data_IF_221057874903
#
_entry.id   IF_221057874903
#
_cell.length_a   1.000
_cell.length_b   1.000
_cell.length_c   1.000
_cell.angle_alpha   90.00
_cell.angle_beta   90.00
_cell.angle_gamma   90.00
#
_symmetry.space_group_name_H-M   'P 1'
#
loop_
_entity.id
_entity.type
_entity.pdbx_description
1 polymer ?
#
# COMPACT_ATOMS: atom_id res chain seq x y z
N UNK A 1 13.61 -25.59 -16.57
CA UNK A 1 13.38 -24.27 -16.99
C UNK A 1 13.30 -23.62 -15.79
N UNK A 2 14.47 -22.63 -15.76
CA UNK A 2 14.36 -21.37 -14.90
C UNK A 2 13.30 -20.11 -15.59
N UNK A 3 12.74 -19.76 -14.82
CA UNK A 3 11.98 -18.56 -15.06
C UNK A 3 12.95 -17.48 -15.10
N UNK A 4 12.95 -16.31 -16.56
CA UNK A 4 14.15 -15.35 -16.34
C UNK A 4 13.90 -14.14 -15.09
N UNK A 5 15.06 -13.80 -14.37
CA UNK A 5 15.34 -13.28 -12.95
C UNK A 5 14.91 -12.07 -13.43
N UNK A 6 13.73 -11.41 -13.39
CA UNK A 6 12.91 -10.07 -13.26
C UNK A 6 13.92 -9.17 -12.63
N UNK A 7 14.53 -8.21 -13.23
CA UNK A 7 15.59 -6.87 -12.30
C UNK A 7 14.62 -6.04 -11.11
N UNK A 8 14.76 -6.70 -10.14
CA UNK A 8 14.12 -6.04 -8.58
C UNK A 8 14.77 -4.85 -8.30
N UNK A 9 14.40 -3.52 -8.63
CA UNK A 9 15.01 -2.20 -7.68
C UNK A 9 14.25 -2.00 -7.09
N UNK A 10 14.50 -1.56 -5.73
CA UNK A 10 14.30 -0.46 -4.92
C UNK A 10 13.03 -2.07 -4.55
N UNK A 11 12.89 -3.17 -4.52
CA UNK A 11 12.00 -4.08 -4.09
C UNK A 11 11.08 -3.90 -4.87
N UNK A 12 10.85 -3.40 -6.33
CA UNK A 12 9.71 -3.62 -7.28
C UNK A 12 10.50 -4.43 -8.28
N UNK A 13 9.75 -5.53 -8.36
CA UNK A 13 10.13 -6.40 -9.97
C UNK A 13 9.44 -5.23 -11.23
N UNK A 14 10.20 -5.37 -12.51
CA UNK A 14 10.22 -4.44 -13.41
C UNK A 14 9.77 -5.70 -14.29
N UNK A 15 8.46 -5.93 -14.32
CA UNK A 15 8.49 -6.22 -16.16
C UNK A 15 8.33 -6.19 -17.33
N UNK A 16 9.07 -5.89 -18.43
CA UNK A 16 9.10 -5.05 -19.58
C UNK A 16 7.76 -5.28 -20.40
N UNK A 17 6.78 -6.49 -20.07
CA UNK A 17 5.15 -6.51 -20.10
C UNK A 17 4.68 -6.04 -19.23
N UNK A 18 4.02 -4.19 -19.74
CA UNK A 18 3.76 -3.56 -18.96
C UNK A 18 2.29 -4.19 -18.40
N UNK A 19 1.00 -5.31 -18.39
CA UNK A 19 -0.14 -5.92 -17.55
C UNK A 19 0.12 -6.59 -16.64
N UNK A 20 1.62 -7.88 -17.24
CA UNK A 20 1.18 -8.83 -16.93
C UNK A 20 2.50 -8.59 -15.41
N UNK A 21 3.17 -7.69 -15.98
CA UNK A 21 4.39 -7.35 -14.49
C UNK A 21 3.34 -6.71 -13.39
N UNK A 22 2.68 -5.90 -13.56
CA UNK A 22 2.01 -5.14 -12.43
C UNK A 22 0.75 -6.65 -11.42
N UNK A 23 0.42 -7.76 -12.39
CA UNK A 23 -0.43 -7.94 -11.46
C UNK A 23 0.49 -9.10 -10.37
N UNK A 24 1.71 -9.62 -11.31
CA UNK A 24 2.72 -10.49 -10.45
C UNK A 24 3.16 -9.37 -9.38
N UNK A 25 3.11 -8.51 -8.79
CA UNK A 25 3.88 -7.51 -8.05
C UNK A 25 2.42 -7.39 -7.06
N UNK A 26 1.43 -6.84 -7.37
CA UNK A 26 0.35 -7.12 -6.45
C UNK A 26 -0.06 -8.34 -6.12
N UNK A 27 0.39 -9.12 -6.49
CA UNK A 27 -0.01 -10.25 -5.68
C UNK A 27 1.23 -11.03 -5.02
N UNK A 28 2.06 -10.65 -5.03
CA UNK A 28 3.06 -10.59 -4.14
C UNK A 28 3.55 -10.12 -2.84
N UNK A 29 2.80 -8.70 -3.06
CA UNK A 29 2.35 -7.66 -2.08
C UNK A 29 1.40 -8.13 -1.55
N UNK A 30 0.46 -8.64 -1.92
CA UNK A 30 -0.70 -9.29 -0.72
C UNK A 30 -0.24 -10.97 0.29
N UNK A 31 0.63 -11.59 -0.57
CA UNK A 31 1.69 -12.93 -0.15
C UNK A 31 2.67 -12.48 0.98
N UNK A 32 2.86 -11.29 1.24
CA UNK A 32 3.52 -10.67 2.38
C UNK A 32 2.93 -9.70 3.25
N UNK A 33 2.02 -9.38 2.86
CA UNK A 33 1.02 -8.55 3.62
C UNK A 33 0.09 -10.08 4.40
N UNK A 34 0.03 -10.76 3.75
CA UNK A 34 -0.68 -12.28 4.21
C UNK A 34 0.14 -12.63 5.21
N UNK A 35 1.40 -13.08 4.96
CA UNK A 35 2.60 -13.88 6.07
C UNK A 35 2.55 -12.47 6.80
N UNK A 36 3.18 -11.50 7.16
CA UNK A 36 3.19 -10.60 8.05
C UNK A 36 1.77 -10.52 9.19
N UNK A 37 0.61 -10.48 8.74
CA UNK A 37 -0.53 -10.93 9.42
C UNK A 37 -0.04 -12.10 10.04
N UNK A 38 -0.24 -13.30 9.77
CA UNK A 38 0.09 -14.62 10.37
C UNK A 38 1.19 -14.39 11.47
N UNK A 39 2.54 -13.43 11.14
CA UNK A 39 3.59 -13.47 11.83
C UNK A 39 3.03 -12.60 13.08
N UNK A 40 1.95 -11.72 13.22
CA UNK A 40 1.75 -10.63 14.08
C UNK A 40 0.73 -11.18 14.78
N UNK A 41 -0.35 -11.71 14.21
CA UNK A 41 -1.41 -12.65 14.99
C UNK A 41 -0.94 -13.86 15.36
N UNK A 42 -0.84 -14.17 16.52
CA UNK A 42 -0.41 -15.38 17.15
C UNK A 42 -1.09 -16.89 16.79
N UNK A 43 -2.08 -17.14 17.22
CA UNK A 43 -2.25 -18.32 17.08
C UNK A 43 -3.49 -18.58 15.53
N UNK A 44 -2.81 -17.93 14.56
CA UNK A 44 -3.61 -17.94 13.26
C UNK A 44 -4.53 -16.96 13.22
N UNK A 45 -5.11 -16.49 11.60
CA UNK A 45 -6.16 -15.37 11.30
C UNK A 45 -7.22 -15.99 11.95
N UNK A 46 -7.59 -16.35 12.95
CA UNK A 46 -8.89 -17.58 12.81
C UNK A 46 -9.89 -16.90 13.69
N UNK A 47 -9.99 -16.02 13.86
CA UNK A 47 -10.63 -15.02 15.17
C UNK A 47 -10.34 -14.81 16.70
N UNK A 48 -10.16 -16.12 17.02
CA UNK A 48 -10.10 -16.16 18.34
C UNK A 48 -8.50 -15.80 19.14
N UNK A 49 -8.05 -14.82 18.01
CA UNK A 49 -6.94 -14.65 18.57
C UNK A 49 -6.17 -13.97 19.60
N UNK A 50 -7.20 -13.64 20.50
CA UNK A 50 -7.13 -13.28 21.90
C UNK A 50 -6.80 -11.73 21.86
N UNK A 51 -6.97 -11.27 20.74
CA UNK A 51 -6.53 -9.47 20.31
C UNK A 51 -7.42 -8.62 20.05
N UNK A 52 -7.90 -8.02 21.07
CA UNK A 52 -8.61 -6.75 21.25
C UNK A 52 -8.67 -6.07 19.74
N UNK A 53 -10.10 -5.92 18.64
CA UNK A 53 -9.75 -5.55 17.51
C UNK A 53 -9.32 -4.28 17.26
N UNK A 54 -9.24 -3.37 18.50
CA UNK A 54 -8.80 -2.04 18.93
C UNK A 54 -7.01 -2.13 18.55
N UNK A 55 -6.36 -3.38 19.24
CA UNK A 55 -4.92 -3.77 19.44
C UNK A 55 -4.26 -4.22 18.00
N UNK A 56 -5.30 -5.36 17.05
CA UNK A 56 -5.45 -5.44 16.16
C UNK A 56 -5.27 -4.51 14.26
N UNK A 57 -5.92 -3.89 15.05
CA UNK A 57 -6.13 -2.82 13.67
C UNK A 57 -4.73 -2.14 13.92
N UNK A 58 -4.24 -1.59 15.12
CA UNK A 58 -3.13 -0.52 15.28
C UNK A 58 -1.93 -1.16 14.88
N UNK A 59 -1.56 -2.80 15.14
CA UNK A 59 -0.94 -3.17 14.70
C UNK A 59 -0.76 -3.96 12.54
N UNK A 60 -1.69 -3.79 12.30
CA UNK A 60 -2.06 -3.71 10.72
C UNK A 60 -1.75 -2.50 10.20
N UNK A 61 -2.13 -1.89 10.53
CA UNK A 61 -1.75 -0.14 10.53
C UNK A 61 -0.11 -0.02 10.10
N UNK A 62 0.42 -0.40 11.63
CA UNK A 62 2.14 -0.19 11.84
C UNK A 62 3.25 -1.25 11.00
N UNK A 63 2.42 -2.03 10.62
CA UNK A 63 3.12 -3.55 10.19
C UNK A 63 2.58 -3.54 8.50
N UNK A 64 1.21 -3.61 8.43
CA UNK A 64 0.97 -4.71 7.47
C UNK A 64 0.06 -3.72 6.26
N UNK A 65 -0.18 -2.45 6.56
CA UNK A 65 -0.38 -1.68 5.84
C UNK A 65 0.83 -1.12 4.77
N UNK A 66 2.07 -0.91 5.76
CA UNK A 66 3.36 0.14 4.96
C UNK A 66 3.72 -1.46 3.91
N UNK A 67 3.55 -2.50 4.23
CA UNK A 67 4.03 -3.63 3.73
C UNK A 67 3.37 -4.15 2.14
N UNK A 68 1.79 -3.75 2.65
CA UNK A 68 1.01 -4.22 1.46
C UNK A 68 1.01 -3.11 0.53
N UNK A 69 1.42 -1.60 0.37
CA UNK A 69 1.22 -0.51 -0.35
C UNK A 69 2.59 -0.53 -0.46
N UNK A 70 3.80 -0.54 0.07
CA UNK A 70 5.01 -0.34 -0.54
C UNK A 70 5.23 -0.72 -1.53
N UNK A 71 5.70 0.41 -2.65
CA UNK A 71 5.55 0.79 -3.88
C UNK A 71 4.62 0.97 -5.07
N UNK A 72 3.56 0.52 -4.37
CA UNK A 72 2.07 0.49 -5.31
C UNK A 72 1.49 1.85 -5.63
N UNK A 73 2.65 3.10 -4.96
CA UNK A 73 2.53 4.48 -5.18
C UNK A 73 3.24 5.00 -6.84
N UNK A 74 3.95 4.31 -7.26
CA UNK A 74 4.89 4.67 -8.30
C UNK A 74 4.09 3.82 -9.21
N UNK A 75 3.49 2.64 -9.14
CA UNK A 75 2.99 2.12 -10.75
C UNK A 75 1.38 2.17 -10.63
N UNK A 76 1.34 2.12 -12.27
CA UNK A 76 -0.43 2.28 -13.10
C UNK A 76 -1.00 0.91 -12.23
N UNK A 77 -1.73 1.34 -11.22
CA UNK A 77 -2.43 0.31 -11.14
C UNK A 77 -3.59 -0.21 -12.27
N UNK A 78 -4.33 -1.06 -12.62
CA UNK A 78 -5.53 -1.00 -12.67
C UNK A 78 -6.74 -0.93 -12.38
N UNK A 79 -7.85 -0.99 -12.45
CA UNK A 79 -9.02 -1.15 -11.68
C UNK A 79 -9.67 -2.74 -11.00
N UNK A 80 -9.08 -3.65 -11.84
CA UNK A 80 -8.90 -5.23 -11.41
C UNK A 80 -7.56 -5.28 -10.62
N UNK A 81 -6.84 -4.67 -9.91
CA UNK A 81 -5.99 -4.85 -8.92
C UNK A 81 -6.37 -4.12 -7.56
N UNK A 82 -6.73 -3.00 -7.71
CA UNK A 82 -7.49 -1.82 -6.82
C UNK A 82 -8.43 -2.78 -6.30
N UNK A 83 -9.24 -3.83 -7.02
CA UNK A 83 -10.37 -4.72 -6.61
C UNK A 83 -9.89 -5.93 -5.94
N UNK A 84 -8.59 -6.40 -6.43
CA UNK A 84 -8.21 -7.56 -5.72
C UNK A 84 -7.42 -6.96 -4.24
N UNK A 85 -7.02 -5.46 -4.15
CA UNK A 85 -6.30 -5.21 -3.17
C UNK A 85 -7.26 -5.21 -2.30
N UNK A 86 -8.49 -4.33 -2.59
CA UNK A 86 -9.61 -3.97 -1.63
C UNK A 86 -10.69 -5.31 -1.46
N UNK A 87 -10.31 -6.38 -1.92
CA UNK A 87 -10.82 -7.90 -1.31
C UNK A 87 -10.42 -8.61 -0.45
N UNK A 88 -9.05 -8.35 -0.46
CA UNK A 88 -8.12 -8.50 0.56
C UNK A 88 -8.14 -8.18 1.80
N UNK A 89 -8.07 -6.64 1.80
CA UNK A 89 -8.02 -5.85 3.07
C UNK A 89 -9.39 -5.88 3.67
N UNK A 90 -10.85 -5.95 2.82
CA UNK A 90 -11.83 -6.26 3.49
C UNK A 90 -12.10 -7.62 4.26
N UNK A 91 -11.27 -8.56 3.57
CA UNK A 91 -11.86 -10.23 4.37
C UNK A 91 -11.02 -10.17 5.81
N UNK A 92 -9.34 -9.18 5.56
CA UNK A 92 -8.53 -9.13 6.70
C UNK A 92 -9.61 -8.45 7.76
N UNK A 93 -10.51 -6.70 7.61
CA UNK A 93 -11.10 -6.59 8.61
C UNK A 93 -12.17 -7.09 9.13
N UNK A 94 -13.06 -7.85 8.06
CA UNK A 94 -13.66 -8.86 8.82
C UNK A 94 -13.18 -10.11 9.90
N UNK A 95 -12.18 -10.32 9.24
CA UNK A 95 -11.56 -11.51 10.33
C UNK A 95 -10.96 -10.86 11.69
N UNK A 96 -10.89 -9.73 12.04
CA UNK A 96 -10.01 -8.72 13.08
C UNK A 96 -11.40 -8.65 14.02
N UNK A 97 -12.38 -8.40 13.24
CA UNK A 97 -14.04 -8.39 13.93
C UNK A 97 -14.82 -9.56 13.72
N UNK A 98 -14.57 -10.77 13.78
CA UNK A 98 -15.42 -11.72 13.53
C UNK A 98 -16.07 -11.98 12.55
N UNK A 99 -16.29 -10.84 11.75
CA UNK A 99 -17.87 -10.53 11.26
C UNK A 99 -17.84 -11.88 10.19
N UNK A 100 -19.55 -11.98 9.80
CA UNK A 100 -19.64 -13.30 8.89
C UNK A 100 -19.16 -12.46 7.91
N UNK A 101 -19.09 -13.59 6.30
CA UNK A 101 -18.74 -13.32 5.18
C UNK A 101 -20.67 -11.74 4.84
N UNK A 102 -21.51 -12.11 4.72
CA UNK A 102 -22.97 -11.75 4.60
C UNK A 102 -22.66 -10.37 5.20
N UNK A 103 -21.78 -9.85 6.12
CA UNK A 103 -21.49 -8.46 6.51
C UNK A 103 -21.76 -7.75 5.36
N UNK A 104 -22.11 -6.34 5.26
CA UNK A 104 -21.93 -5.04 4.32
C UNK A 104 -20.85 -4.98 4.07
N UNK A 105 -20.17 -4.41 3.07
CA UNK A 105 -18.66 -3.94 2.83
C UNK A 105 -18.13 -2.86 3.71
N UNK A 106 -19.10 -1.60 3.84
CA UNK A 106 -19.04 -0.67 4.37
C UNK A 106 -19.13 -0.59 6.04
N UNK A 107 -20.15 -1.63 6.26
CA UNK A 107 -20.09 -1.44 7.79
C UNK A 107 -18.50 -2.48 8.87
N UNK A 108 -17.49 -2.77 7.46
CA UNK A 108 -16.23 -3.40 7.67
C UNK A 108 -15.53 -2.40 8.39
N UNK A 109 -15.12 -1.37 7.25
CA UNK A 109 -14.75 0.13 7.22
C UNK A 109 -15.37 0.55 8.71
N UNK A 110 -16.15 0.91 8.70
CA UNK A 110 -17.22 1.81 9.78
C UNK A 110 -17.13 1.42 11.05
N UNK A 111 -17.20 0.50 11.61
CA UNK A 111 -16.65 -0.12 12.78
C UNK A 111 -15.50 -0.35 13.00
N UNK A 112 -14.45 0.07 12.74
CA UNK A 112 -13.26 0.56 12.93
C UNK A 112 -12.61 1.77 12.85
N UNK A 113 -13.01 2.29 12.02
CA UNK A 113 -13.16 3.77 11.47
C UNK A 113 -11.72 3.73 10.55
N UNK A 114 -12.20 2.97 9.90
CA UNK A 114 -10.99 3.09 8.56
C UNK A 114 -11.34 3.13 7.37
N UNK A 115 -10.45 3.98 6.50
CA UNK A 115 -10.76 4.31 5.09
C UNK A 115 -10.59 3.12 4.46
N UNK A 116 -11.16 3.35 2.73
CA UNK A 116 -10.99 2.00 1.94
C UNK A 116 -9.27 2.11 1.39
N UNK A 117 -8.78 1.04 1.05
CA UNK A 117 -7.49 0.99 0.31
C UNK A 117 -7.05 1.71 -0.80
N UNK A 118 -8.14 2.24 -1.46
CA UNK A 118 -8.06 3.26 -2.52
C UNK A 118 -7.91 4.31 -2.17
N UNK A 119 -8.59 4.40 -1.15
CA UNK A 119 -8.34 6.00 -0.46
C UNK A 119 -6.90 6.54 -0.25
N UNK A 120 -6.09 5.25 0.79
CA UNK A 120 -5.20 4.76 1.49
C UNK A 120 -4.16 4.74 0.23
N UNK A 121 -4.35 4.86 -0.99
CA UNK A 121 -3.65 4.70 -2.00
C UNK A 121 -3.51 5.96 -2.51
N UNK A 122 -4.37 6.57 -2.91
CA UNK A 122 -4.59 8.18 -3.35
C UNK A 122 -4.04 8.91 -1.92
N UNK A 123 -3.85 8.84 -0.84
CA UNK A 123 -3.47 9.81 0.25
C UNK A 123 -2.00 9.42 0.04
N UNK A 124 -1.46 8.20 0.25
CA UNK A 124 -0.21 8.55 -0.28
C UNK A 124 0.31 8.96 -1.68
N UNK A 125 -0.11 9.01 -2.58
CA UNK A 125 -0.15 9.65 -4.08
C UNK A 125 0.28 10.79 -3.98
N UNK A 126 -0.76 11.89 -2.93
CA UNK A 126 -1.30 12.71 -2.59
C UNK A 126 0.24 13.55 -1.57
N UNK A 127 0.62 12.49 -0.61
CA UNK A 127 1.96 13.26 0.32
C UNK A 127 3.16 13.21 -0.77
N UNK A 128 3.30 11.84 -1.71
CA UNK A 128 4.54 12.02 -2.75
C UNK A 128 4.58 13.03 -3.28
N UNK A 129 3.34 13.72 -3.92
CA UNK A 129 3.52 15.01 -4.72
C UNK A 129 3.59 16.14 -4.28
N UNK A 130 2.73 16.52 -2.76
CA UNK A 130 3.10 17.65 -2.00
C UNK A 130 4.62 17.32 -1.37
N UNK A 131 5.18 16.55 -1.46
CA UNK A 131 6.62 16.35 -0.81
C UNK A 131 7.71 16.85 -2.08
N UNK A 132 7.29 16.09 -3.27
CA UNK A 132 7.75 16.71 -4.43
C UNK A 132 7.58 18.21 -4.79
N UNK A 133 6.52 18.72 -4.50
CA UNK A 133 6.52 20.10 -4.67
C UNK A 133 7.25 21.03 -3.61
N UNK A 134 6.90 20.46 -2.54
CA UNK A 134 7.67 21.02 -1.19
C UNK A 134 9.39 20.79 -1.45
N UNK A 135 9.98 20.11 -2.44
CA UNK A 135 11.58 19.55 -2.05
C UNK A 135 12.08 20.83 -2.81
N UNK A 136 12.95 21.43 -1.89
CA UNK A 136 14.00 22.97 -2.21
C UNK A 136 14.95 22.41 -3.13
N UNK A 137 15.75 20.90 -3.26
CA UNK A 137 16.53 20.53 -4.02
C UNK A 137 15.88 20.34 -5.96
N UNK A 138 14.71 20.52 -5.71
CA UNK A 138 14.72 20.34 -7.59
C UNK A 138 15.35 21.72 -8.00
N UNK A 139 15.45 21.22 -9.47
CA UNK A 139 16.26 22.30 -10.74
C UNK A 139 15.81 23.42 -10.49
N UNK A 140 14.43 23.81 -10.01
CA UNK A 140 14.06 25.01 -10.58
C UNK A 140 13.80 25.72 -9.09
N UNK A 141 14.60 25.61 -7.91
CA UNK A 141 15.35 26.16 -7.07
C UNK A 141 16.61 26.87 -7.51
N UNK A 142 17.53 25.77 -8.21
CA UNK A 142 18.85 26.11 -8.09
C UNK A 142 18.80 27.10 -9.23
N UNK A 143 17.45 27.23 -10.11
CA UNK A 143 18.14 28.05 -11.34
C UNK A 143 17.40 29.99 -11.00
N UNK A 144 16.50 29.51 -9.81
CA UNK A 144 15.93 30.57 -9.49
C UNK A 144 16.68 31.37 -8.20
N UNK A 145 17.78 30.61 -7.84
CA UNK A 145 19.24 31.05 -7.04
C UNK A 145 20.61 31.69 -7.75
N UNK A 146 20.80 30.95 -9.18
CA UNK A 146 21.31 31.98 -10.51
C UNK A 146 20.61 33.13 -11.12
N UNK A 147 19.27 32.81 -11.29
CA UNK A 147 18.99 34.14 -12.11
C UNK A 147 19.09 35.16 -11.24
N UNK A 148 18.67 35.15 -9.69
CA UNK A 148 19.32 36.62 -8.51
C UNK A 148 20.67 37.16 -8.21
N UNK A 149 21.29 36.10 -9.25
CA UNK A 149 22.81 36.59 -8.93
C UNK A 149 23.42 37.78 -10.63
N UNK A 150 22.56 37.51 -11.28
CA UNK A 150 22.21 37.94 -12.41
C UNK A 150 21.33 39.35 -12.78
N UNK A 151 20.81 39.71 -11.73
CA UNK A 151 19.80 40.46 -11.85
C UNK A 151 20.82 41.66 -10.94
N UNK A 152 21.39 41.75 -10.40
CA UNK A 152 22.33 42.26 -9.48
C UNK A 152 23.97 43.00 -10.15
N UNK A 153 23.85 42.94 -11.50
CA UNK A 153 24.56 43.59 -12.30
C UNK A 153 24.26 44.56 -13.20
#
# INVERSE_FOLDING_TARGET
MATPMSPTHLGIERDNTSNTGTKLVVKKRIITARKTVYALMGAGLHGLNGVNPKAAIHLIQTYVIPRLLCGLDVITLTIEDIKNLSTYFRKLLRQIQHLPDRTANVASHLLLGRITIESEIHKRILKTFGNIIRNENSIDSHQTAGNKIFSIW
#
